data_IF_824934361627
#
_entry.id   IF_824934361627
#
_cell.length_a   1.000
_cell.length_b   1.000
_cell.length_c   1.000
_cell.angle_alpha   90.00
_cell.angle_beta   90.00
_cell.angle_gamma   90.00
#
_symmetry.space_group_name_H-M   'P 1'
#
loop_
_entity.id
_entity.type
_entity.pdbx_description
1 polymer ?
#
# COMPACT_ATOMS: atom_id res chain seq x y z
N UNK A 1 19.37 -1.23 -25.21
CA UNK A 1 18.27 -1.10 -24.61
C UNK A 1 17.24 -2.06 -24.50
N UNK A 2 16.45 -2.41 -25.52
CA UNK A 2 15.31 -3.22 -25.43
C UNK A 2 16.02 -4.76 -25.04
N UNK A 3 17.28 -4.43 -25.64
CA UNK A 3 18.04 -6.22 -25.28
C UNK A 3 18.03 -6.54 -23.34
N UNK A 4 18.59 -5.41 -22.91
CA UNK A 4 18.72 -5.44 -21.87
C UNK A 4 17.34 -5.66 -20.63
N UNK A 5 16.41 -5.09 -21.21
CA UNK A 5 14.83 -5.34 -20.63
C UNK A 5 14.63 -6.68 -20.93
N UNK A 6 14.44 -7.02 -21.95
CA UNK A 6 14.43 -8.73 -22.67
C UNK A 6 15.16 -9.52 -21.40
N UNK A 7 16.78 -8.89 -21.23
CA UNK A 7 16.94 -10.61 -21.11
C UNK A 7 16.30 -10.08 -19.02
N UNK A 8 16.67 -9.21 -18.53
CA UNK A 8 16.21 -8.85 -17.35
C UNK A 8 14.73 -9.74 -17.02
N UNK A 9 13.51 -9.57 -17.99
CA UNK A 9 12.54 -10.07 -17.44
C UNK A 9 12.37 -11.60 -17.34
N UNK A 10 13.16 -12.32 -18.90
CA UNK A 10 13.72 -13.58 -18.42
C UNK A 10 14.47 -14.01 -17.41
N UNK A 11 15.73 -13.37 -16.68
CA UNK A 11 15.98 -13.68 -15.95
C UNK A 11 14.98 -13.92 -14.29
N UNK A 12 13.93 -12.91 -14.31
CA UNK A 12 12.88 -12.96 -13.17
C UNK A 12 12.12 -14.37 -13.33
N UNK A 13 11.78 -14.82 -14.71
CA UNK A 13 10.66 -15.86 -14.67
C UNK A 13 11.59 -17.48 -14.68
N UNK A 14 12.92 -17.19 -15.12
CA UNK A 14 13.50 -17.93 -14.75
C UNK A 14 13.99 -18.03 -12.96
N UNK A 15 14.46 -16.93 -12.15
CA UNK A 15 14.20 -17.13 -11.06
C UNK A 15 13.00 -17.53 -10.38
N UNK A 16 11.63 -16.98 -10.62
CA UNK A 16 10.80 -17.48 -9.87
C UNK A 16 10.15 -18.68 -10.26
N UNK A 17 10.63 -19.42 -11.31
CA UNK A 17 10.59 -20.74 -11.28
C UNK A 17 11.28 -21.96 -10.43
N UNK A 18 12.32 -21.66 -10.91
CA UNK A 18 13.21 -22.25 -9.62
C UNK A 18 12.79 -22.18 -8.12
N UNK A 19 12.28 -20.86 -7.48
CA UNK A 19 11.18 -20.63 -6.52
C UNK A 19 10.18 -21.15 -6.45
N UNK A 20 8.97 -21.71 -7.58
CA UNK A 20 8.57 -22.28 -7.96
C UNK A 20 8.74 -23.98 -6.86
N UNK A 21 9.59 -24.42 -8.14
CA UNK A 21 10.55 -25.39 -8.16
C UNK A 21 10.69 -26.22 -6.53
N UNK A 22 11.49 -24.99 -5.56
CA UNK A 22 11.88 -24.97 -4.68
C UNK A 22 11.16 -25.19 -3.53
N UNK A 23 9.85 -24.63 -3.65
CA UNK A 23 9.46 -24.35 -2.63
C UNK A 23 8.21 -25.99 -2.58
N UNK A 24 8.01 -26.58 -4.10
CA UNK A 24 6.97 -27.37 -3.96
C UNK A 24 7.95 -28.83 -3.44
N UNK A 25 9.46 -28.81 -3.13
CA UNK A 25 10.41 -30.13 -2.41
C UNK A 25 10.45 -29.88 -1.29
N UNK A 26 9.87 -28.95 -0.46
CA UNK A 26 9.87 -28.65 0.71
C UNK A 26 8.87 -29.37 1.52
N UNK A 27 9.34 -30.40 2.83
CA UNK A 27 8.73 -31.39 3.77
C UNK A 27 7.66 -30.69 4.24
N UNK A 28 7.71 -29.55 4.76
CA UNK A 28 6.82 -28.92 5.97
C UNK A 28 5.53 -27.84 4.95
N UNK A 29 5.09 -28.58 4.71
CA UNK A 29 3.27 -27.94 4.00
C UNK A 29 2.84 -26.90 4.30
N UNK A 30 2.90 -26.96 5.74
CA UNK A 30 2.16 -25.61 6.61
C UNK A 30 3.14 -24.40 6.11
N UNK A 31 4.09 -24.53 6.17
CA UNK A 31 5.53 -23.07 5.81
C UNK A 31 5.58 -23.16 5.13
N UNK A 32 5.41 -24.20 3.73
CA UNK A 32 5.52 -23.75 2.34
C UNK A 32 4.88 -22.55 1.66
N UNK A 33 3.64 -22.66 1.94
CA UNK A 33 2.52 -21.78 1.62
C UNK A 33 3.10 -20.04 1.87
N UNK A 34 3.35 -20.55 3.64
CA UNK A 34 3.81 -18.66 3.96
C UNK A 34 5.24 -18.12 3.53
N UNK A 35 6.21 -19.23 3.45
CA UNK A 35 7.29 -18.92 2.68
C UNK A 35 7.09 -18.57 1.04
N UNK A 36 6.58 -18.91 0.63
CA UNK A 36 6.24 -18.93 -1.07
C UNK A 36 5.27 -17.09 -0.93
N UNK A 37 4.18 -17.02 -0.65
CA UNK A 37 3.41 -15.76 -0.16
C UNK A 37 4.62 -14.38 0.03
N UNK A 38 5.42 -14.98 1.30
CA UNK A 38 6.60 -14.22 1.07
C UNK A 38 7.81 -13.89 0.14
N UNK A 39 7.99 -15.31 -0.63
CA UNK A 39 8.76 -14.73 -1.71
C UNK A 39 8.20 -14.21 -2.51
N UNK A 40 6.84 -14.59 -2.70
CA UNK A 40 6.02 -13.65 -3.89
C UNK A 40 5.75 -12.19 -3.50
N UNK A 41 5.53 -11.76 -2.17
CA UNK A 41 5.58 -10.69 -2.03
C UNK A 41 6.55 -9.38 -2.49
N UNK A 42 8.03 -10.25 -2.01
CA UNK A 42 9.15 -9.25 -2.28
C UNK A 42 9.27 -9.39 -3.92
N UNK A 43 9.10 -10.69 -4.57
CA UNK A 43 9.20 -10.39 -6.16
C UNK A 43 8.42 -9.31 -6.66
N UNK A 44 7.16 -9.08 -6.21
CA UNK A 44 6.22 -8.04 -7.03
C UNK A 44 6.59 -6.55 -6.60
N UNK A 45 7.06 -6.62 -5.39
CA UNK A 45 7.53 -5.11 -4.49
C UNK A 45 9.00 -4.76 -5.37
N UNK A 46 9.53 -5.71 -6.42
CA UNK A 46 11.00 -4.78 -7.02
C UNK A 46 10.73 -5.08 -8.39
N UNK A 47 9.57 -5.25 -9.03
CA UNK A 47 9.17 -5.43 -10.51
C UNK A 47 7.53 -4.85 -10.65
N UNK A 48 7.43 -3.81 -11.26
CA UNK A 48 6.14 -2.69 -11.71
C UNK A 48 5.82 -3.81 -12.77
N UNK A 49 6.53 -4.24 -13.93
CA UNK A 49 6.06 -4.35 -15.44
C UNK A 49 5.96 -6.06 -15.25
N UNK A 50 5.31 -6.55 -14.81
CA UNK A 50 5.13 -7.92 -14.38
C UNK A 50 3.55 -8.64 -13.58
N UNK A 51 2.81 -9.09 -15.12
CA UNK A 51 1.45 -9.11 -15.06
C UNK A 51 1.46 -10.61 -13.77
N UNK A 52 0.37 -10.90 -13.30
CA UNK A 52 0.18 -11.78 -11.81
C UNK A 52 -0.51 -13.17 -12.61
N UNK A 53 -1.17 -12.88 -14.01
CA UNK A 53 -1.32 -13.32 -14.72
C UNK A 53 -0.32 -14.50 -15.53
N UNK A 54 0.31 -13.67 -16.16
CA UNK A 54 1.74 -14.20 -16.83
C UNK A 54 2.37 -15.19 -15.57
N UNK A 55 2.66 -14.76 -14.07
CA UNK A 55 3.23 -15.71 -13.01
C UNK A 55 2.55 -16.81 -12.88
N UNK A 56 1.05 -16.36 -13.26
CA UNK A 56 -0.04 -17.85 -12.61
C UNK A 56 0.07 -18.77 -13.82
N UNK A 57 0.37 -18.54 -14.62
CA UNK A 57 0.20 -19.74 -15.76
C UNK A 57 1.94 -20.24 -15.98
N UNK A 58 2.91 -19.44 -15.44
CA UNK A 58 4.41 -20.51 -15.50
C UNK A 58 4.31 -21.08 -13.98
N UNK A 59 3.87 -20.53 -12.66
CA UNK A 59 3.40 -21.86 -11.50
C UNK A 59 2.70 -22.60 -11.49
N UNK A 60 1.80 -22.70 -12.69
CA UNK A 60 0.44 -23.78 -13.05
C UNK A 60 1.40 -24.90 -14.25
N UNK A 61 2.48 -24.46 -14.72
CA UNK A 61 2.85 -25.52 -15.52
C UNK A 61 3.88 -26.40 -14.77
N UNK A 62 4.46 -26.08 -13.34
CA UNK A 62 5.24 -26.51 -12.32
C UNK A 62 4.27 -27.47 -11.29
N UNK A 63 3.12 -26.48 -10.95
CA UNK A 63 2.14 -27.02 -9.99
C UNK A 63 1.11 -26.33 -10.06
N UNK A 64 -0.21 -27.01 -10.40
CA UNK A 64 -1.41 -26.15 -10.33
C UNK A 64 -2.01 -25.64 -9.26
N UNK A 65 -1.39 -26.25 -8.01
CA UNK A 65 -1.89 -25.49 -6.67
C UNK A 65 -0.95 -24.11 -6.34
N UNK A 66 0.44 -24.11 -6.90
CA UNK A 66 1.19 -22.93 -6.84
C UNK A 66 0.59 -21.97 -7.41
N UNK A 67 0.39 -22.24 -8.87
CA UNK A 67 -1.26 -21.21 -9.46
C UNK A 67 -2.33 -20.40 -9.06
N UNK A 68 -3.27 -21.43 -8.72
CA UNK A 68 -4.18 -20.94 -7.43
C UNK A 68 -3.47 -20.07 -6.36
N UNK A 69 -2.61 -21.13 -5.85
CA UNK A 69 -2.20 -19.77 -4.89
C UNK A 69 -1.78 -18.56 -5.22
N UNK A 70 -1.22 -18.16 -6.10
CA UNK A 70 -1.04 -17.33 -6.68
C UNK A 70 -2.39 -15.91 -6.98
N UNK A 71 -3.25 -16.62 -7.47
CA UNK A 71 -4.31 -15.95 -7.85
C UNK A 71 -5.10 -15.29 -6.43
N UNK A 72 -5.24 -16.22 -4.98
CA UNK A 72 -5.21 -15.68 -4.44
C UNK A 72 -4.92 -15.00 -3.50
N UNK A 73 -3.21 -14.92 -3.50
CA UNK A 73 -2.69 -13.77 -2.95
C UNK A 73 -3.06 -12.28 -3.66
N UNK A 74 -2.74 -12.82 -5.04
CA UNK A 74 -3.32 -11.41 -5.90
C UNK A 74 -4.80 -10.69 -5.37
N UNK A 75 -5.89 -11.38 -4.56
CA UNK A 75 -6.58 -11.20 -4.66
C UNK A 75 -7.17 -10.60 -3.28
N UNK A 76 -6.10 -11.33 -2.24
CA UNK A 76 -5.78 -10.23 -1.02
C UNK A 76 -4.97 -9.26 -1.29
N UNK A 77 -4.13 -9.09 -2.10
CA UNK A 77 -3.11 -7.72 -2.55
C UNK A 77 -4.62 -6.80 -2.67
N UNK A 78 -4.87 -7.31 -3.72
CA UNK A 78 -5.81 -5.97 -4.57
C UNK A 78 -6.99 -5.45 -3.12
N UNK A 79 -7.59 -6.63 -2.46
CA UNK A 79 -8.10 -5.83 -1.32
C UNK A 79 -7.88 -5.20 -0.20
N UNK A 80 -6.44 -5.13 0.04
CA UNK A 80 -5.71 -4.74 1.34
C UNK A 80 -5.62 -3.56 0.82
N UNK A 81 -5.10 -3.36 -0.92
CA UNK A 81 -4.95 -1.94 -1.82
C UNK A 81 -6.13 -1.14 -1.82
N UNK A 82 -6.93 -1.77 -1.99
CA UNK A 82 -8.47 -1.20 -1.91
C UNK A 82 -8.71 -0.44 -0.41
N UNK A 83 -8.66 -1.20 0.36
CA UNK A 83 -9.26 -1.10 1.53
C UNK A 83 -7.80 0.40 2.01
N UNK A 84 -6.54 0.09 2.38
CA UNK A 84 -5.46 1.65 2.21
C UNK A 84 -5.95 2.39 1.29
N UNK A 85 -6.14 2.49 0.14
CA UNK A 85 -6.93 3.52 -0.44
C UNK A 85 -8.01 4.26 0.22
N UNK A 86 -8.73 3.43 0.45
CA UNK A 86 -10.32 3.83 1.07
C UNK A 86 -9.98 4.98 2.28
N UNK A 87 -8.88 4.17 3.20
CA UNK A 87 -8.35 4.72 4.77
C UNK A 87 -7.61 5.63 4.03
N UNK A 88 -7.13 6.17 3.14
CA UNK A 88 -5.90 6.91 2.78
C UNK A 88 -6.76 8.29 2.44
N UNK A 89 -7.80 8.09 1.59
CA UNK A 89 -8.99 8.82 0.73
C UNK A 89 -10.02 9.61 1.72
N UNK A 90 -10.30 8.69 2.78
CA UNK A 90 -11.37 9.28 4.21
C UNK A 90 -10.04 10.50 5.02
N UNK A 91 -9.20 10.19 5.33
CA UNK A 91 -8.22 11.04 5.90
C UNK A 91 -7.72 12.31 5.21
N UNK A 92 -7.28 12.07 4.18
CA UNK A 92 -7.08 13.28 2.72
C UNK A 92 -8.49 14.28 2.89
N UNK A 93 -9.89 13.85 2.89
CA UNK A 93 -10.91 14.03 2.96
C UNK A 93 -11.10 14.84 4.36
N UNK A 94 -10.70 14.36 5.58
CA UNK A 94 -10.86 15.03 6.65
C UNK A 94 -10.04 15.77 7.01
N UNK A 95 -8.18 15.69 6.47
CA UNK A 95 -7.98 17.32 6.48
C UNK A 95 -8.36 18.28 5.80
N UNK A 96 -8.76 17.98 4.14
CA UNK A 96 -9.49 19.01 3.60
C UNK A 96 -11.00 20.08 4.23
N UNK A 97 -11.17 19.20 5.06
CA UNK A 97 -13.06 19.31 5.71
C UNK A 97 -12.55 20.06 6.88
N UNK A 98 -11.91 19.27 7.51
CA UNK A 98 -11.16 20.66 9.22
C UNK A 98 -10.79 21.73 8.12
N UNK A 99 -9.70 21.68 7.59
CA UNK A 99 -9.55 23.37 6.89
C UNK A 99 -10.15 24.25 6.64
N UNK A 100 -11.54 23.31 5.59
CA UNK A 100 -12.40 24.07 5.28
C UNK A 100 -13.39 24.66 6.62
N UNK A 101 -13.55 24.20 7.55
CA UNK A 101 -14.06 24.79 9.09
C UNK A 101 -13.88 25.65 9.78
N UNK A 102 -12.40 25.13 9.87
CA UNK A 102 -11.19 25.94 10.52
C UNK A 102 -11.37 27.74 9.40
N UNK A 103 -11.14 27.39 8.46
CA UNK A 103 -10.78 28.82 7.42
C UNK A 103 -12.66 29.54 8.03
N UNK A 104 -13.54 28.74 8.13
CA UNK A 104 -14.77 29.89 8.56
C UNK A 104 -14.83 30.43 10.36
N UNK A 105 -13.69 29.29 10.93
CA UNK A 105 -13.36 29.99 11.92
C UNK A 105 -12.96 30.86 12.46
N UNK A 106 -11.72 31.25 12.12
CA UNK A 106 -10.41 31.93 11.71
C UNK A 106 -10.04 32.89 10.73
N UNK A 107 -11.08 32.59 9.77
CA UNK A 107 -10.40 33.46 8.49
C UNK A 107 -9.73 33.50 7.93
N UNK A 108 -9.13 35.09 8.38
CA UNK A 108 -7.92 35.11 7.38
C UNK A 108 -6.56 35.08 8.10
N UNK A 109 -6.95 34.55 9.44
CA UNK A 109 -6.19 33.99 10.69
C UNK A 109 -5.29 32.72 10.45
N UNK A 110 -6.20 31.75 9.89
CA UNK A 110 -5.75 30.49 9.54
C UNK A 110 -5.11 30.79 8.02
N UNK A 111 -3.80 30.84 8.55
CA UNK A 111 -2.66 31.24 7.33
C UNK A 111 -2.22 29.81 5.99
N UNK A 112 -1.45 29.83 4.92
CA UNK A 112 -1.33 28.67 4.21
C UNK A 112 -0.70 27.84 4.94
N UNK A 113 0.60 28.63 5.62
CA UNK A 113 1.43 27.54 6.69
C UNK A 113 0.46 26.56 7.40
N UNK A 114 -0.57 27.24 8.11
CA UNK A 114 -1.35 25.76 9.12
C UNK A 114 -2.12 24.83 8.02
N UNK A 115 -2.64 25.79 7.23
CA UNK A 115 -3.22 24.13 5.92
C UNK A 115 -2.67 23.73 5.93
N UNK A 116 -1.22 23.82 5.76
CA UNK A 116 0.00 23.38 5.19
C UNK A 116 0.27 22.06 6.03
N UNK A 117 0.17 22.41 7.41
CA UNK A 117 0.87 22.17 8.67
C UNK A 117 -0.29 20.97 9.11
N UNK A 118 -2.18 21.31 8.87
CA UNK A 118 -2.95 20.23 8.52
C UNK A 118 -2.67 19.09 7.38
N UNK A 119 -2.65 19.32 6.24
CA UNK A 119 -2.23 18.52 5.11
C UNK A 119 -1.53 17.51 5.98
N UNK A 120 -0.05 17.86 6.57
CA UNK A 120 0.92 16.90 6.50
C UNK A 120 0.36 16.24 8.03
N UNK A 121 -0.27 16.27 8.78
CA UNK A 121 -1.02 16.05 10.18
C UNK A 121 -1.29 14.64 9.67
N UNK A 122 -1.02 13.40 11.13
CA UNK A 122 -1.32 12.24 10.88
C UNK A 122 -2.82 12.31 11.90
N UNK A 123 -3.46 10.99 11.73
CA UNK A 123 -5.06 10.45 11.95
C UNK A 123 -5.15 10.84 12.82
N UNK A 124 -4.39 11.35 13.91
CA UNK A 124 -4.89 11.24 15.73
C UNK A 124 -4.92 12.71 15.99
N UNK A 125 -3.56 13.49 15.28
CA UNK A 125 -3.57 15.13 15.19
C UNK A 125 -5.07 15.95 14.62
N UNK A 126 -5.49 15.13 13.19
CA UNK A 126 -6.74 15.66 12.62
C UNK A 126 -8.09 15.03 13.62
N UNK A 127 -8.12 14.18 14.14
CA UNK A 127 -9.12 13.46 15.01
C UNK A 127 -9.11 14.45 16.24
N UNK A 128 -8.39 15.02 16.53
CA UNK A 128 -8.01 15.60 17.82
C UNK A 128 -8.92 16.93 17.40
N UNK A 129 -7.89 17.85 15.92
CA UNK A 129 -8.90 19.14 15.95
C UNK A 129 -9.90 19.13 15.73
N UNK A 130 -10.72 17.68 14.76
CA UNK A 130 -12.37 17.37 14.76
C UNK A 130 -13.01 17.70 15.88
N UNK A 131 -12.44 16.72 16.68
CA UNK A 131 -13.12 16.60 18.05
C UNK A 131 -13.45 17.69 18.90
N UNK A 132 -12.37 18.71 18.94
CA UNK A 132 -12.65 20.00 19.57
C UNK A 132 -12.41 21.42 18.23
N UNK A 133 -13.17 21.23 17.45
CA UNK A 133 -13.25 21.78 16.28
C UNK A 133 -14.02 23.33 16.87
N UNK A 134 -15.08 23.12 18.21
CA UNK A 134 -15.54 24.46 18.36
C UNK A 134 -15.16 24.92 19.37
N UNK A 135 -14.04 24.64 19.98
CA UNK A 135 -13.64 25.34 21.76
C UNK A 135 -12.11 25.17 21.16
N UNK A 136 -11.55 24.48 20.00
CA UNK A 136 -10.04 24.67 19.51
C UNK A 136 -9.71 26.56 19.28
N UNK A 137 -8.65 27.13 20.30
CA UNK A 137 -8.29 28.13 19.53
C UNK A 137 -6.78 28.06 18.58
N UNK A 138 -6.98 29.42 17.87
CA UNK A 138 -5.73 29.89 17.15
C UNK A 138 -4.19 29.39 18.19
N UNK A 139 -4.02 29.37 19.14
CA UNK A 139 -3.22 29.24 19.74
C UNK A 139 -2.66 27.94 19.96
N UNK A 140 -3.52 26.92 20.35
CA UNK A 140 -3.85 26.01 20.58
C UNK A 140 -3.41 25.32 19.17
N UNK A 141 -4.22 25.54 18.64
CA UNK A 141 -4.20 24.76 16.68
C UNK A 141 -2.51 25.00 16.85
N UNK A 142 -1.95 25.80 16.56
CA UNK A 142 -0.64 26.40 16.57
C UNK A 142 0.42 25.36 17.13
N UNK A 143 -0.36 25.09 18.78
CA UNK A 143 0.99 24.37 19.76
C UNK A 143 0.90 22.93 19.22
N UNK A 144 -0.36 22.34 18.43
CA UNK A 144 -0.46 21.05 18.15
C UNK A 144 0.20 20.58 16.99
N UNK A 145 0.28 21.96 16.27
CA UNK A 145 1.09 21.86 14.25
C UNK A 145 2.38 21.89 14.37
N UNK A 146 2.57 22.96 15.59
CA UNK A 146 4.49 22.81 16.15
C UNK A 146 5.08 21.38 15.51
#
# INVERSE_FOLDING_TARGET
MRSAFEKDKERFYKTFKLMVELTNKMQDKEKVDEVFEICLKYLLDTKDDIEIEEMEKVAKEESVERGELIMSIAEKLREEGIKKGIEKGKLEERKEFTIKLLSKKFGVNLTEELKEKIRNADEKTINYIGDNLLEITLDELKDILE
#
